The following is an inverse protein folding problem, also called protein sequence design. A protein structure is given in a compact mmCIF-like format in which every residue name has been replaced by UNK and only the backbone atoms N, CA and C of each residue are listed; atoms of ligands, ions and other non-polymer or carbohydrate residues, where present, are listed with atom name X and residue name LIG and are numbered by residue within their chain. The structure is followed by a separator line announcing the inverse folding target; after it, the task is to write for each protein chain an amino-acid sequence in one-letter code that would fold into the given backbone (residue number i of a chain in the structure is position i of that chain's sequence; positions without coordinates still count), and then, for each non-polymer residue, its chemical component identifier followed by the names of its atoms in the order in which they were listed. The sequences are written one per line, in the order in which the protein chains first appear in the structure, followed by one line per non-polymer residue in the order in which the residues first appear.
data_IF_637475189403
#
_entry.id   IF_637475189403
#
_cell.length_a   1.000
_cell.length_b   1.000
_cell.length_c   1.000
_cell.angle_alpha   90.00
_cell.angle_beta   90.00
_cell.angle_gamma   90.00
#
_symmetry.space_group_name_H-M   'P 1'
#
loop_
_entity.id
_entity.type
_entity.pdbx_description
1 polymer ?
#
# COMPACT_ATOMS: atom_id res chain seq x y z
N UNK A 1 -4.51 -14.66 21.59
CA UNK A 1 -3.94 -14.06 22.78
C UNK A 1 -2.41 -13.03 22.66
N UNK A 2 -1.40 -13.74 22.06
CA UNK A 2 -0.70 -12.32 21.41
C UNK A 2 -1.00 -11.24 20.60
N UNK A 3 -1.89 -11.08 19.87
CA UNK A 3 -2.11 -10.00 19.11
C UNK A 3 -2.98 -8.94 20.37
N UNK A 4 -4.10 -9.55 20.83
CA UNK A 4 -5.12 -9.02 22.11
C UNK A 4 -3.37 -8.34 22.80
N UNK A 5 -2.70 -8.75 23.41
CA UNK A 5 -1.76 -8.43 24.70
C UNK A 5 -0.92 -7.37 23.65
N UNK A 6 -0.55 -7.61 22.28
CA UNK A 6 -0.06 -6.34 21.67
C UNK A 6 -0.69 -5.05 21.73
N UNK A 7 -2.27 -5.39 21.10
CA UNK A 7 -3.00 -4.12 21.18
C UNK A 7 -3.02 -3.61 22.52
N UNK A 8 -3.10 -4.46 23.27
CA UNK A 8 -2.99 -4.23 24.64
C UNK A 8 -2.22 -3.01 25.51
N UNK A 9 -0.66 -3.92 25.12
CA UNK A 9 0.52 -3.28 25.09
C UNK A 9 0.54 -1.69 24.61
N UNK A 10 0.19 -1.42 23.47
CA UNK A 10 -0.04 -0.39 22.64
C UNK A 10 -0.94 0.39 23.95
N UNK A 11 -2.23 0.54 24.18
CA UNK A 11 -2.83 1.00 24.39
C UNK A 11 -2.56 1.78 26.07
N UNK A 12 -2.06 0.48 26.65
CA UNK A 12 -1.49 0.96 27.98
C UNK A 12 -0.51 1.53 28.55
N UNK A 13 0.29 2.04 26.81
CA UNK A 13 1.65 2.59 27.00
C UNK A 13 2.96 1.54 27.15
N UNK A 14 2.42 1.08 28.30
CA UNK A 14 3.34 0.17 28.69
C UNK A 14 3.97 -1.78 27.50
N UNK A 15 5.65 -0.75 27.18
CA UNK A 15 5.77 -2.26 26.54
C UNK A 15 5.85 -3.55 27.85
N UNK A 16 4.94 -4.33 27.47
CA UNK A 16 4.86 -5.59 28.38
C UNK A 16 6.35 -6.71 28.03
N UNK A 17 6.77 -7.10 28.83
CA UNK A 17 7.20 -8.55 28.74
C UNK A 17 6.27 -9.90 28.90
N UNK A 18 4.91 -9.25 28.87
CA UNK A 18 3.79 -10.24 29.16
C UNK A 18 3.56 -10.68 27.31
N UNK A 19 3.49 -9.37 26.81
CA UNK A 19 2.84 -9.57 25.26
C UNK A 19 4.55 -9.91 24.11
N UNK A 20 5.45 -10.08 24.72
CA UNK A 20 6.27 -10.49 24.19
C UNK A 20 6.63 -11.94 24.67
N UNK A 21 6.51 -12.24 25.60
CA UNK A 21 5.90 -14.07 25.79
C UNK A 21 5.12 -14.54 25.67
N UNK A 22 3.99 -13.40 25.06
CA UNK A 22 3.00 -14.60 24.61
C UNK A 22 2.74 -14.76 23.14
N UNK A 23 3.65 -13.33 22.37
CA UNK A 23 4.18 -13.61 20.92
C UNK A 23 5.13 -14.79 21.02
N UNK A 24 5.92 -14.53 21.96
CA UNK A 24 6.84 -15.78 21.50
C UNK A 24 6.35 -17.28 21.67
N UNK A 25 5.54 -17.60 22.72
CA UNK A 25 5.02 -18.56 22.59
C UNK A 25 3.52 -18.50 21.81
N UNK A 26 3.23 -18.26 20.85
CA UNK A 26 2.53 -18.32 19.80
C UNK A 26 3.29 -18.74 18.64
N UNK A 27 4.49 -17.77 18.63
CA UNK A 27 5.34 -18.45 17.52
C UNK A 27 5.80 -19.78 17.76
N UNK A 28 6.23 -20.38 19.34
CA UNK A 28 6.88 -21.60 19.17
C UNK A 28 5.38 -23.15 18.97
N UNK A 29 4.77 -22.63 18.99
CA UNK A 29 3.04 -23.02 19.10
C UNK A 29 3.07 -23.59 17.64
N UNK A 30 3.36 -22.38 16.94
CA UNK A 30 3.23 -22.44 15.38
C UNK A 30 4.46 -23.43 14.75
N UNK A 31 5.61 -23.40 14.44
CA UNK A 31 6.71 -23.87 14.34
C UNK A 31 5.95 -25.11 14.86
N UNK A 32 6.02 -25.36 16.40
CA UNK A 32 5.77 -26.79 16.39
C UNK A 32 4.44 -27.70 15.56
N UNK A 33 3.21 -26.76 15.33
CA UNK A 33 2.53 -27.24 14.80
C UNK A 33 3.04 -27.43 13.84
N UNK A 34 3.65 -26.68 12.74
CA UNK A 34 4.46 -27.39 11.08
C UNK A 34 5.27 -28.20 10.86
N UNK A 35 6.09 -28.99 12.38
CA UNK A 35 7.26 -29.66 12.43
C UNK A 35 5.97 -30.92 12.71
N UNK A 36 5.09 -31.23 13.24
CA UNK A 36 4.40 -32.40 14.14
C UNK A 36 3.56 -32.57 12.75
N UNK A 37 3.04 -31.52 12.20
CA UNK A 37 1.57 -31.87 10.65
C UNK A 37 2.10 -30.47 9.66
N UNK A 38 2.52 -31.00 8.52
CA UNK A 38 3.18 -29.95 7.91
C UNK A 38 1.78 -29.90 6.77
N UNK A 39 1.00 -30.54 6.91
CA UNK A 39 -0.81 -30.26 6.22
C UNK A 39 -1.22 -28.92 6.54
N UNK A 40 -0.35 -28.49 7.91
CA UNK A 40 -1.50 -27.37 8.56
C UNK A 40 -0.96 -26.31 7.70
N UNK A 41 0.04 -26.14 7.00
CA UNK A 41 0.65 -24.94 6.19
C UNK A 41 -0.06 -24.52 5.58
N UNK A 42 -0.73 -25.00 5.00
CA UNK A 42 -2.06 -24.77 3.48
C UNK A 42 -3.26 -24.61 4.42
N UNK A 43 -3.53 -24.35 5.79
CA UNK A 43 -4.91 -23.94 6.50
C UNK A 43 -5.12 -22.50 6.15
N UNK A 44 -6.25 -21.76 6.17
CA UNK A 44 -6.53 -20.48 6.21
C UNK A 44 -6.76 -20.16 7.74
N UNK A 45 -6.79 -20.79 8.64
CA UNK A 45 -6.39 -20.80 10.26
C UNK A 45 -4.99 -20.38 9.59
N UNK A 46 -3.83 -21.10 9.64
CA UNK A 46 -2.41 -21.07 9.86
C UNK A 46 -2.01 -19.31 8.84
N UNK A 47 -2.60 -18.95 7.62
CA UNK A 47 -2.37 -17.91 7.14
C UNK A 47 -2.74 -16.80 8.50
N UNK A 48 -4.03 -16.45 8.18
CA UNK A 48 -4.28 -16.19 9.81
C UNK A 48 -3.98 -15.92 10.84
N UNK A 49 -3.06 -16.81 11.36
CA UNK A 49 -2.19 -16.98 12.64
C UNK A 49 -0.97 -16.04 11.95
N UNK A 50 -0.55 -16.39 10.97
CA UNK A 50 0.97 -15.70 10.64
C UNK A 50 0.22 -14.59 10.19
N UNK A 51 -0.46 -13.92 9.91
CA UNK A 51 -1.00 -12.47 9.74
C UNK A 51 -1.35 -11.87 11.07
N UNK A 52 -1.47 -12.75 11.66
CA UNK A 52 -2.09 -11.75 13.25
C UNK A 52 -0.57 -11.71 14.08
N UNK A 53 0.29 -12.75 13.65
CA UNK A 53 1.67 -12.69 14.21
C UNK A 53 2.25 -11.33 13.60
N UNK A 54 2.46 -10.89 12.17
CA UNK A 54 2.69 -9.91 11.23
C UNK A 54 2.38 -8.62 12.45
N UNK A 55 1.24 -8.46 12.74
CA UNK A 55 0.34 -7.24 13.10
C UNK A 55 1.11 -6.90 14.33
N UNK A 56 1.39 -8.16 15.22
CA UNK A 56 1.37 -8.14 16.73
C UNK A 56 2.83 -7.38 16.26
N UNK A 57 3.59 -7.94 15.37
CA UNK A 57 5.16 -7.74 15.80
C UNK A 57 5.20 -5.63 15.65
N UNK A 58 4.55 -5.27 14.46
CA UNK A 58 4.31 -3.67 14.41
C UNK A 58 3.92 -2.89 15.69
N UNK A 59 3.17 -3.90 16.67
CA UNK A 59 2.54 -3.10 17.87
C UNK A 59 3.31 -3.42 18.68
N UNK A 60 4.59 -4.50 18.84
CA UNK A 60 5.47 -4.72 19.60
C UNK A 60 6.91 -3.92 19.63
N UNK A 61 7.06 -3.63 18.51
CA UNK A 61 8.19 -2.67 17.70
C UNK A 61 9.47 -3.16 17.09
N UNK A 62 8.95 -4.30 16.43
CA UNK A 62 9.48 -5.34 16.12
C UNK A 62 10.63 -4.90 14.78
N UNK A 63 11.89 -5.07 14.36
CA UNK A 63 12.64 -4.18 13.27
C UNK A 63 12.10 -4.61 11.81
N UNK A 64 12.50 -3.72 11.04
CA UNK A 64 11.53 -4.07 9.48
C UNK A 64 12.23 -5.72 8.76
N UNK A 65 13.89 -5.69 9.63
CA UNK A 65 13.93 -7.47 9.18
C UNK A 65 13.30 -8.14 9.46
N UNK A 66 12.78 -8.13 11.22
CA UNK A 66 12.38 -9.22 11.57
C UNK A 66 10.49 -9.01 10.80
N UNK A 67 9.85 -8.12 10.54
CA UNK A 67 8.55 -8.36 10.22
C UNK A 67 8.59 -8.86 8.63
N UNK A 68 10.03 -8.59 7.91
CA UNK A 68 10.26 -9.71 6.44
C UNK A 68 10.22 -10.92 6.83
N UNK A 69 10.74 -11.70 8.02
CA UNK A 69 11.04 -13.13 7.63
C UNK A 69 9.09 -13.54 7.80
N UNK A 70 8.13 -12.69 8.64
CA UNK A 70 7.17 -13.02 8.96
C UNK A 70 6.45 -13.18 7.23
N UNK A 71 6.43 -11.40 6.85
CA UNK A 71 5.87 -11.59 5.44
C UNK A 71 6.21 -12.68 4.40
N UNK A 72 8.04 -13.09 4.67
CA UNK A 72 8.05 -14.22 3.73
C UNK A 72 7.59 -15.14 3.91
N UNK A 73 6.99 -15.96 5.73
CA UNK A 73 6.13 -16.96 6.00
C UNK A 73 5.02 -16.64 5.14
N UNK A 74 4.17 -15.50 5.23
CA UNK A 74 2.98 -15.20 4.40
C UNK A 74 2.88 -15.39 3.12
N UNK A 75 3.94 -15.04 2.16
CA UNK A 75 4.94 -15.63 0.75
C UNK A 75 4.64 -17.10 0.76
N UNK A 76 5.43 -17.73 1.43
CA UNK A 76 5.58 -19.07 1.17
C UNK A 76 3.96 -19.95 1.49
N UNK A 77 3.29 -19.71 2.38
CA UNK A 77 1.88 -19.95 2.90
C UNK A 77 0.94 -20.15 1.58
N UNK A 78 0.80 -18.47 0.68
CA UNK A 78 0.01 -18.10 -0.44
C UNK A 78 1.07 -18.80 -1.83
N UNK A 79 2.17 -19.45 -1.46
CA UNK A 79 2.38 -19.64 -3.22
C UNK A 79 2.47 -21.42 -3.28
N UNK A 80 1.99 -22.22 -1.59
CA UNK A 80 1.56 -23.30 -1.42
C UNK A 80 -0.08 -23.65 -1.63
N UNK A 81 -0.76 -22.55 -1.23
CA UNK A 81 -1.88 -22.90 -1.11
C UNK A 81 -2.74 -22.35 -2.54
N UNK A 82 -1.83 -22.23 -3.54
CA UNK A 82 -2.53 -21.42 -5.09
C UNK A 82 -3.16 -22.56 -5.91
N UNK A 83 -3.12 -24.28 -5.17
CA UNK A 83 -3.36 -24.87 -5.58
C UNK A 83 -4.52 -26.02 -5.12
N UNK A 84 -5.13 -25.28 -4.12
CA UNK A 84 -7.10 -25.27 -3.53
C UNK A 84 -7.65 -24.67 -3.91
N UNK A 85 -8.57 -25.24 -4.04
CA UNK A 85 -10.07 -25.00 -4.29
C UNK A 85 -11.02 -24.19 -3.06
N UNK A 86 -10.64 -23.12 -2.76
CA UNK A 86 -11.25 -22.40 -1.62
C UNK A 86 -12.33 -22.08 -1.78
N UNK A 87 -13.77 -22.92 -1.52
CA UNK A 87 -14.95 -23.26 -1.41
C UNK A 87 -15.46 -22.70 -0.31
N UNK A 88 -14.70 -22.57 0.74
CA UNK A 88 -14.75 -21.97 1.67
C UNK A 88 -15.11 -20.00 1.89
N UNK A 89 -15.92 -19.28 2.28
CA UNK A 89 -15.67 -17.71 2.27
C UNK A 89 -15.14 -17.38 3.45
N UNK A 90 -14.46 -17.99 4.22
CA UNK A 90 -12.95 -17.81 5.03
C UNK A 90 -12.40 -17.73 4.53
N UNK A 91 -11.48 -18.77 4.18
CA UNK A 91 -10.27 -19.35 3.28
C UNK A 91 -10.17 -18.27 2.31
N UNK A 92 -11.64 -17.92 1.52
CA UNK A 92 -11.08 -16.74 0.22
C UNK A 92 -10.58 -15.34 0.32
N UNK A 93 -11.85 -14.37 1.58
CA UNK A 93 -11.15 -13.69 2.43
C UNK A 93 -9.49 -13.50 2.73
N UNK A 94 -9.64 -14.11 3.32
CA UNK A 94 -7.95 -14.38 4.15
C UNK A 94 -7.04 -14.80 3.02
N UNK A 95 -7.44 -15.76 1.95
CA UNK A 95 -6.39 -15.68 1.04
C UNK A 95 -5.86 -14.14 0.10
N UNK A 96 -7.29 -13.40 -0.01
CA UNK A 96 -7.45 -12.33 -0.69
C UNK A 96 -6.87 -11.00 0.04
N UNK A 97 -7.25 -10.85 0.62
CA UNK A 97 -6.10 -10.13 2.15
C UNK A 97 -4.87 -10.24 2.40
N UNK A 98 -4.49 -11.35 2.64
CA UNK A 98 -3.24 -11.62 2.51
C UNK A 98 -2.67 -11.94 1.37
N UNK A 99 -2.77 -11.84 -0.34
CA UNK A 99 -2.53 -11.46 -1.21
C UNK A 99 -1.98 -9.86 -1.69
N UNK A 100 -3.10 -8.94 -1.67
CA UNK A 100 -3.16 -7.56 -0.94
C UNK A 100 -1.95 -6.40 -0.46
N UNK A 101 -1.80 -7.67 0.97
CA UNK A 101 -1.03 -6.79 1.79
C UNK A 101 0.43 -7.38 0.73
N UNK A 102 0.40 -8.53 0.91
CA UNK A 102 2.09 -9.38 0.26
C UNK A 102 2.32 -8.64 -1.35
N UNK A 103 1.36 -8.01 -2.13
CA UNK A 103 1.54 -7.39 -3.14
C UNK A 103 1.88 -5.72 -2.81
N UNK A 104 1.25 -5.11 -1.83
CA UNK A 104 1.55 -3.87 -1.24
C UNK A 104 3.29 -4.17 -0.23
N UNK A 105 3.28 -4.96 -0.22
CA UNK A 105 4.92 -4.81 0.70
C UNK A 105 5.89 -5.34 -0.58
N UNK A 106 5.55 -5.89 -1.34
CA UNK A 106 6.43 -6.22 -2.40
C UNK A 106 6.87 -4.97 -2.98
N UNK A 107 6.03 -4.33 -3.75
CA UNK A 107 5.58 -2.92 -4.15
C UNK A 107 6.98 -2.14 -3.68
N UNK A 108 6.57 -1.79 -1.78
CA UNK A 108 7.01 -1.32 -0.87
C UNK A 108 8.89 -1.47 -0.96
N UNK A 109 8.89 -2.95 -0.53
CA UNK A 109 10.21 -3.48 -0.18
C UNK A 109 10.42 -4.49 -1.25
N UNK A 110 11.82 -4.38 -2.30
CA UNK A 110 11.88 -4.93 -3.53
C UNK A 110 12.42 -6.17 -3.11
N UNK A 111 13.23 -6.04 -1.88
CA UNK A 111 14.08 -7.33 -0.88
C UNK A 111 12.86 -8.50 -1.44
N UNK A 112 11.54 -8.19 -1.10
CA UNK A 112 10.26 -8.94 -1.00
C UNK A 112 9.96 -9.52 -2.64
N UNK A 113 10.54 -10.79 -2.77
CA UNK A 113 10.42 -11.11 -4.27
C UNK A 113 8.80 -12.27 -4.28
N UNK A 114 7.57 -11.66 -5.09
CA UNK A 114 6.63 -12.38 -5.95
C UNK A 114 6.93 -13.26 -6.86
N UNK A 115 7.03 -14.80 -6.44
CA UNK A 115 6.96 -15.63 -7.09
C UNK A 115 5.27 -15.52 -7.89
N UNK A 116 5.11 -15.50 -9.42
CA UNK A 116 4.17 -15.14 -9.91
C UNK A 116 2.73 -16.42 -9.52
N UNK A 117 1.97 -15.87 -8.54
CA UNK A 117 1.21 -16.65 -8.09
C UNK A 117 0.06 -17.15 -9.22
N UNK A 118 -0.71 -18.24 -9.03
CA UNK A 118 -1.60 -18.95 -10.11
C UNK A 118 -2.34 -17.86 -10.65
N UNK A 119 -2.96 -18.23 -11.50
CA UNK A 119 -3.87 -17.77 -13.03
C UNK A 119 -4.96 -17.42 -11.74
N UNK A 120 -5.65 -18.70 -11.29
CA UNK A 120 -6.74 -18.54 -10.27
C UNK A 120 -6.98 -17.24 -9.48
N UNK A 121 -5.80 -16.71 -8.45
CA UNK A 121 -5.64 -15.56 -7.78
C UNK A 121 -6.15 -14.52 -8.82
N UNK A 122 -5.77 -14.20 -9.85
CA UNK A 122 -5.83 -13.43 -11.17
C UNK A 122 -6.94 -12.49 -11.44
N UNK A 123 -8.65 -13.76 -11.00
CA UNK A 123 -9.74 -13.41 -11.04
C UNK A 123 -10.44 -13.19 -9.61
N UNK A 124 -9.55 -12.60 -8.88
CA UNK A 124 -10.15 -12.27 -7.17
C UNK A 124 -10.07 -10.63 -7.14
N UNK A 125 -11.55 -10.30 -7.37
CA UNK A 125 -11.76 -9.07 -6.91
C UNK A 125 -10.93 -8.19 -5.82
N UNK A 126 -10.39 -7.14 -5.99
CA UNK A 126 -9.26 -6.40 -4.86
C UNK A 126 -10.59 -5.86 -3.80
N UNK A 127 -11.50 -5.64 -4.12
CA UNK A 127 -12.52 -5.49 -3.09
C UNK A 127 -13.40 -6.76 -2.49
N UNK A 128 -12.78 -7.91 -3.21
CA UNK A 128 -13.43 -9.17 -2.51
C UNK A 128 -14.20 -8.86 -0.94
N UNK A 129 -13.80 -8.55 0.31
CA UNK A 129 -13.90 -8.29 1.56
C UNK A 129 -14.58 -7.24 1.49
N UNK A 130 -15.04 -6.63 0.81
CA UNK A 130 -15.94 -5.71 0.49
C UNK A 130 -17.28 -5.79 0.02
N UNK A 131 -17.40 -6.68 -1.01
CA UNK A 131 -18.72 -7.21 -1.67
C UNK A 131 -19.65 -8.34 -0.69
N UNK A 132 -19.26 -8.44 0.54
CA UNK A 132 -20.13 -8.62 1.78
C UNK A 132 -20.76 -8.21 2.35
N UNK A 133 -20.56 -6.78 2.59
CA UNK A 133 -21.33 -5.47 3.36
C UNK A 133 -22.62 -5.26 2.38
N UNK A 134 -23.51 -5.88 2.28
CA UNK A 134 -25.28 -5.46 2.00
C UNK A 134 -25.17 -3.96 1.67
N UNK A 135 -24.68 -3.33 2.57
CA UNK A 135 -24.91 -1.56 2.57
C UNK A 135 -24.36 -0.77 1.40
N UNK A 136 -23.18 -1.51 0.83
CA UNK A 136 -22.84 -1.05 -0.55
C UNK A 136 -22.62 -1.39 -1.60
N UNK A 137 -23.09 -2.03 -2.56
CA UNK A 137 -22.56 -1.93 -3.95
C UNK A 137 -21.31 -1.84 -4.85
N UNK A 138 -20.24 -2.50 -4.23
CA UNK A 138 -18.83 -1.94 -5.17
C UNK A 138 -18.74 -3.32 -5.62
N UNK A 139 -19.77 -3.72 -6.61
CA UNK A 139 -19.32 -4.91 -7.82
C UNK A 139 -19.10 -4.24 -8.88
N UNK A 140 -19.10 -2.75 -9.24
CA UNK A 140 -18.63 -2.79 -10.67
C UNK A 140 -16.88 -1.92 -10.64
N UNK A 141 -16.41 -2.75 -9.79
CA UNK A 141 -14.98 -2.33 -9.84
C UNK A 141 -13.81 -3.45 -10.97
N UNK A 142 -13.34 -2.71 -11.43
CA UNK A 142 -12.35 -3.27 -12.58
C UNK A 142 -11.07 -3.68 -11.76
N UNK A 143 -10.62 -3.30 -10.98
CA UNK A 143 -9.44 -3.71 -9.95
C UNK A 143 -9.84 -5.41 -9.16
N UNK A 144 -8.79 -5.89 -9.61
CA UNK A 144 -8.05 -7.19 -9.45
C UNK A 144 -6.83 -6.99 -8.56
N UNK A 145 -7.08 -8.49 -7.58
CA UNK A 145 -5.44 -8.80 -7.55
C UNK A 145 -4.58 -9.38 -8.83
N UNK A 146 -5.47 -9.01 -10.10
CA UNK A 146 -4.50 -9.82 -11.21
C UNK A 146 -3.86 -8.63 -11.76
N UNK A 147 -4.58 -7.42 -11.86
CA UNK A 147 -3.96 -5.71 -12.08
C UNK A 147 -3.21 -5.43 -11.53
N UNK A 148 -2.78 -6.03 -10.14
CA UNK A 148 -1.82 -5.63 -9.28
C UNK A 148 -0.84 -6.60 -9.02
N UNK A 149 -0.72 -7.87 -9.23
CA UNK A 149 0.61 -8.75 -9.00
C UNK A 149 1.72 -8.83 -9.65
N UNK A 150 1.29 -8.23 -10.92
CA UNK A 150 2.87 -7.69 -12.00
C UNK A 150 3.63 -6.23 -11.49
N UNK A 151 2.57 -5.36 -10.48
CA UNK A 151 3.38 -4.22 -10.16
C UNK A 151 4.25 -4.42 -9.22
N UNK A 152 4.47 -5.31 -8.43
CA UNK A 152 6.68 -5.37 -8.23
C UNK A 152 7.68 -5.44 -9.14
N UNK A 153 7.38 -6.59 -9.96
CA UNK A 153 7.80 -6.59 -11.20
C UNK A 153 8.10 -5.70 -12.10
N UNK A 154 7.00 -4.87 -12.55
CA UNK A 154 6.96 -3.47 -13.80
C UNK A 154 7.92 -2.28 -12.97
N UNK A 155 8.00 -2.20 -11.30
CA UNK A 155 8.36 -1.04 -10.90
C UNK A 155 10.05 -1.67 -10.70
N UNK A 156 10.61 -2.91 -10.73
CA UNK A 156 11.72 -3.64 -10.67
C UNK A 156 12.64 -2.76 -12.00
N UNK A 157 12.10 -3.31 -13.16
CA UNK A 157 12.47 -2.47 -14.43
C UNK A 157 11.65 -1.69 -15.27
N UNK A 158 11.32 -0.24 -14.61
CA UNK A 158 10.22 0.27 -15.49
C UNK A 158 10.20 0.89 -16.93
N UNK A 159 11.64 0.77 -17.16
CA UNK A 159 11.75 1.25 -18.14
C UNK A 159 11.39 0.05 -19.72
N UNK A 160 10.93 -1.51 -18.66
CA UNK A 160 10.26 -1.78 -19.95
C UNK A 160 8.84 -1.94 -19.77
N UNK A 161 8.11 -1.20 -18.92
CA UNK A 161 7.01 -1.33 -18.37
C UNK A 161 6.24 -0.12 -18.12
N UNK A 162 7.10 0.92 -18.97
CA UNK A 162 6.17 2.34 -18.46
C UNK A 162 4.71 2.59 -18.84
N UNK A 163 4.11 1.72 -19.91
CA UNK A 163 2.86 1.27 -20.42
C UNK A 163 2.28 1.02 -19.39
N UNK A 164 2.54 -0.59 -18.76
CA UNK A 164 1.68 -0.96 -17.88
C UNK A 164 1.57 -0.35 -16.50
N UNK A 165 2.83 0.39 -16.45
CA UNK A 165 2.82 1.32 -15.28
C UNK A 165 1.69 2.26 -15.30
N UNK A 166 1.74 2.93 -16.33
CA UNK A 166 0.77 4.00 -16.72
C UNK A 166 -0.65 3.58 -16.54
N UNK A 167 -1.21 2.60 -17.55
CA UNK A 167 -2.47 2.05 -17.27
C UNK A 167 -2.48 1.43 -15.49
N UNK A 168 -2.10 0.58 -14.95
CA UNK A 168 -2.13 0.65 -13.81
C UNK A 168 -2.66 1.88 -12.77
N UNK A 169 -1.60 2.89 -12.38
CA UNK A 169 -1.59 4.17 -12.47
C UNK A 169 -3.21 4.78 -12.64
N UNK A 170 -3.98 4.83 -14.32
CA UNK A 170 -4.69 5.45 -14.44
C UNK A 170 -6.28 4.94 -14.11
N UNK A 171 -6.00 3.83 -14.07
CA UNK A 171 -6.78 2.38 -13.30
C UNK A 171 -7.59 2.64 -12.24
N UNK A 172 -6.35 2.52 -10.87
CA UNK A 172 -6.44 2.98 -9.46
C UNK A 172 -7.32 4.48 -9.36
N UNK A 173 -6.40 5.47 -9.98
CA UNK A 173 -7.27 6.62 -10.19
C UNK A 173 -8.55 6.61 -10.42
N UNK A 174 -9.20 5.81 -11.06
CA UNK A 174 -10.54 5.71 -11.70
C UNK A 174 -11.29 5.08 -10.54
N UNK A 175 -10.87 3.74 -10.09
CA UNK A 175 -11.10 3.35 -8.63
C UNK A 175 -10.98 4.41 -7.41
N UNK A 176 -10.48 5.25 -7.23
CA UNK A 176 -10.33 5.71 -5.87
C UNK A 176 -11.35 7.00 -5.83
N UNK A 177 -11.08 7.49 -7.25
CA UNK A 177 -12.93 8.19 -7.90
C UNK A 177 -14.26 7.65 -7.45
N UNK A 178 -14.36 6.32 -7.21
CA UNK A 178 -15.09 5.11 -7.44
C UNK A 178 -15.75 5.12 -5.91
N UNK A 179 -14.70 4.80 -5.17
CA UNK A 179 -14.87 4.94 -3.40
C UNK A 179 -15.11 6.14 -2.62
N UNK A 180 -14.46 7.31 -2.78
CA UNK A 180 -14.79 8.30 -2.10
C UNK A 180 -15.91 8.85 -1.76
N UNK A 181 -17.04 8.73 -2.78
CA UNK A 181 -18.21 9.02 -2.60
C UNK A 181 -19.27 8.07 -1.53
N UNK A 182 -18.55 6.80 -1.97
CA UNK A 182 -18.97 5.48 -0.99
C UNK A 182 -18.50 5.72 0.38
N UNK A 183 -17.14 6.33 0.38
CA UNK A 183 -16.51 6.49 1.91
C UNK A 183 -17.41 7.58 2.55
N UNK A 184 -17.66 8.32 1.98
CA UNK A 184 -18.54 9.50 1.98
C UNK A 184 -19.85 9.27 2.98
N UNK A 185 -20.14 8.73 2.69
CA UNK A 185 -21.81 8.27 2.69
C UNK A 185 -21.60 7.07 3.75
N UNK A 186 -20.56 6.39 3.93
CA UNK A 186 -20.38 5.39 4.75
C UNK A 186 -20.25 5.90 6.48
N UNK A 187 -19.32 7.52 6.40
CA UNK A 187 -19.11 7.90 7.33
C UNK A 187 -20.33 8.42 8.34
N UNK A 188 -21.19 9.39 6.84
CA UNK A 188 -22.18 10.18 7.75
C UNK A 188 -23.62 8.63 8.25
N UNK A 189 -23.20 7.35 7.42
CA UNK A 189 -23.97 6.85 8.14
C UNK A 189 -23.25 6.54 9.52
N UNK A 190 -22.65 6.30 9.90
CA UNK A 190 -21.93 6.06 11.12
C UNK A 190 -21.96 7.46 12.22
N UNK A 191 -22.35 8.52 11.84
CA UNK A 191 -22.29 9.36 12.44
C UNK A 191 -24.21 9.21 13.46
N UNK A 192 -25.03 8.60 12.29
CA UNK A 192 -26.12 8.67 13.07
C UNK A 192 -26.69 6.92 13.02
N UNK A 193 -26.10 5.72 12.82
CA UNK A 193 -25.84 4.59 13.36
C UNK A 193 -25.15 3.82 14.16
N UNK A 194 -25.19 2.98 14.67
CA UNK A 194 -24.59 2.20 15.91
C UNK A 194 -23.66 1.08 15.11
N UNK A 195 -24.82 0.75 13.99
CA UNK A 195 -23.95 -0.54 13.48
C UNK A 195 -22.97 -0.68 12.93
N UNK A 196 -22.12 -1.87 13.53
CA UNK A 196 -21.16 -2.11 13.10
C UNK A 196 -20.62 -2.49 11.78
N UNK A 197 -21.83 -2.76 10.78
CA UNK A 197 -21.25 -3.03 9.29
C UNK A 197 -20.99 -1.05 8.71
N UNK A 198 -21.64 -0.50 8.87
CA UNK A 198 -21.18 0.63 8.43
C UNK A 198 -19.89 0.99 9.05
N UNK A 199 -19.40 0.96 10.29
CA UNK A 199 -17.84 1.56 10.47
C UNK A 199 -17.20 0.21 9.97
N UNK A 200 -17.25 -1.04 9.93
CA UNK A 200 -16.46 -1.84 9.10
C UNK A 200 -16.68 -1.07 7.72
N UNK A 201 -16.97 -1.08 7.09
CA UNK A 201 -17.29 -0.59 5.53
C UNK A 201 -16.62 0.77 5.56
N UNK A 202 -16.47 1.51 6.27
CA UNK A 202 -15.73 2.77 6.46
C UNK A 202 -14.90 2.42 6.65
N UNK A 203 -14.09 1.62 7.60
CA UNK A 203 -12.46 1.59 7.49
C UNK A 203 -11.70 0.97 6.66
N UNK A 204 -12.80 0.29 6.09
CA UNK A 204 -12.31 -0.95 4.67
C UNK A 204 -11.80 -0.27 3.53
N UNK A 205 -12.91 0.84 3.42
CA UNK A 205 -12.46 2.62 2.10
C UNK A 205 -11.58 2.98 2.29
N UNK A 206 -11.37 3.05 3.89
CA UNK A 206 -10.59 4.38 4.08
C UNK A 206 -8.99 4.12 4.14
N UNK A 207 -8.92 2.64 4.55
CA UNK A 207 -7.63 1.91 4.06
C UNK A 207 -7.25 1.37 2.51
N UNK A 208 -8.40 1.31 1.69
CA UNK A 208 -8.61 1.13 0.66
C UNK A 208 -7.98 2.17 -0.01
N UNK A 209 -8.88 3.73 0.24
CA UNK A 209 -8.08 4.97 -0.45
C UNK A 209 -6.80 5.05 -0.17
N UNK A 210 -6.41 4.80 1.24
CA UNK A 210 -4.85 4.89 1.44
C UNK A 210 -3.82 4.05 0.73
N UNK A 211 -4.08 2.79 0.54
CA UNK A 211 -3.26 1.92 -0.20
C UNK A 211 -3.55 1.85 -1.08
N UNK A 212 -4.32 2.20 -1.76
CA UNK A 212 -4.42 2.86 -3.21
C UNK A 212 -3.39 4.02 -3.72
N UNK A 213 -3.61 4.50 -3.21
CA UNK A 213 -2.97 6.06 -3.27
C UNK A 213 -1.26 5.91 -2.37
N UNK A 214 -0.62 5.23 -1.94
CA UNK A 214 0.31 4.58 -1.91
C UNK A 214 0.95 3.53 -3.27
N UNK A 215 0.44 3.15 -3.96
CA UNK A 215 0.66 2.32 -5.13
C UNK A 215 0.89 3.37 -6.21
N UNK A 216 0.19 4.30 -6.35
CA UNK A 216 -0.17 5.07 -7.35
C UNK A 216 1.15 6.29 -7.14
N UNK A 217 1.60 6.82 -5.54
CA UNK A 217 2.30 7.47 -5.28
C UNK A 217 3.88 7.09 -5.83
N UNK A 218 3.92 5.87 -5.40
CA UNK A 218 5.24 4.71 -6.09
C UNK A 218 4.75 5.15 -7.42
N UNK A 219 4.13 4.61 -8.49
CA UNK A 219 4.20 4.91 -9.30
C UNK A 219 4.43 5.96 -10.37
N UNK A 220 3.75 6.88 -9.55
CA UNK A 220 3.53 8.24 -10.18
C UNK A 220 5.02 8.69 -9.76
N UNK A 221 5.71 8.86 -9.03
CA UNK A 221 7.39 8.88 -9.02
C UNK A 221 8.47 8.36 -9.59
N UNK A 222 7.75 7.19 -10.09
CA UNK A 222 8.48 6.20 -11.14
C UNK A 222 8.25 6.85 -12.52
N UNK A 223 7.44 7.32 -12.84
CA UNK A 223 6.91 7.97 -14.23
C UNK A 223 7.44 9.28 -14.48
N UNK A 224 7.80 9.62 -13.13
CA UNK A 224 7.94 11.34 -13.20
C UNK A 224 9.78 11.05 -14.09
N UNK A 225 10.19 10.00 -13.06
CA UNK A 225 12.04 10.17 -13.56
C UNK A 225 11.75 9.63 -15.24
N UNK A 226 10.65 9.18 -15.82
CA UNK A 226 11.00 9.03 -17.22
C UNK A 226 10.32 10.38 -18.48
N UNK A 227 9.35 10.39 -17.43
CA UNK A 227 8.41 11.96 -18.11
C UNK A 227 8.68 13.01 -16.89
N UNK A 228 9.77 14.03 -16.98
CA UNK A 228 9.87 14.78 -15.74
C UNK A 228 9.18 16.37 -15.99
N UNK A 229 9.05 16.18 -17.15
CA UNK A 229 7.92 17.56 -17.77
C UNK A 229 6.45 17.21 -17.94
N UNK A 230 6.42 15.83 -17.59
CA UNK A 230 4.69 15.75 -17.57
C UNK A 230 3.46 16.31 -16.17
N UNK A 231 3.15 17.17 -16.49
CA UNK A 231 2.23 18.12 -15.58
C UNK A 231 1.51 17.52 -14.47
N UNK A 232 0.52 16.89 -15.47
CA UNK A 232 -0.60 15.65 -15.32
C UNK A 232 0.09 15.09 -13.90
N UNK A 233 0.91 14.70 -13.86
CA UNK A 233 1.61 13.91 -12.63
C UNK A 233 2.01 14.55 -11.44
N UNK A 234 1.97 15.93 -11.82
CA UNK A 234 2.27 17.32 -10.65
C UNK A 234 1.27 17.40 -10.18
N UNK A 235 0.41 17.84 -10.75
CA UNK A 235 -0.52 17.95 -10.67
C UNK A 235 -1.66 17.08 -9.41
N UNK A 236 -1.58 15.82 -9.58
CA UNK A 236 -2.10 14.67 -8.93
C UNK A 236 -1.15 14.84 -7.47
N UNK A 237 -0.08 14.96 -7.30
CA UNK A 237 0.88 14.84 -6.49
C UNK A 237 0.16 15.77 -5.28
N UNK A 238 -0.19 17.14 -5.58
CA UNK A 238 -0.96 17.88 -4.34
C UNK A 238 -1.73 17.42 -3.78
N UNK A 239 -2.84 16.99 -5.10
CA UNK A 239 -4.21 16.23 -4.85
C UNK A 239 -4.00 15.12 -3.97
N UNK A 240 -3.55 14.02 -4.20
CA UNK A 240 -3.19 12.69 -3.77
C UNK A 240 -2.58 12.73 -1.98
N UNK A 241 -2.05 14.11 -2.19
CA UNK A 241 -1.16 14.31 -0.46
C UNK A 241 -2.15 15.06 0.51
N UNK A 242 -3.08 15.55 0.08
CA UNK A 242 -3.76 16.31 0.79
C UNK A 242 -4.95 15.08 1.14
N UNK A 243 -5.34 14.25 0.26
CA UNK A 243 -6.22 12.97 0.46
C UNK A 243 -6.02 12.17 1.61
N UNK A 244 -4.77 11.78 1.86
CA UNK A 244 -4.06 10.89 2.40
C UNK A 244 -3.46 11.72 3.96
N UNK A 245 -3.63 12.71 3.89
CA UNK A 245 -3.29 13.76 5.26
C UNK A 245 -5.00 13.94 5.89
N UNK A 246 -5.94 14.30 4.90
CA UNK A 246 -7.18 13.89 5.44
C UNK A 246 -7.58 12.85 6.08
N UNK A 247 -7.47 11.92 5.02
CA UNK A 247 -8.04 10.41 5.34
C UNK A 247 -6.68 9.70 7.01
N UNK A 248 -5.55 10.19 6.55
CA UNK A 248 -4.53 9.90 8.68
C UNK A 248 -5.36 10.78 9.66
N UNK A 249 -5.61 11.84 9.58
CA UNK A 249 -6.56 12.76 9.95
C UNK A 249 -8.24 11.86 10.70
N UNK A 250 -8.33 11.47 9.84
CA UNK A 250 -10.16 10.88 10.53
C UNK A 250 -9.71 9.64 10.93
N UNK A 251 -8.40 8.90 10.20
CA UNK A 251 -8.18 7.52 10.63
C UNK A 251 -7.72 7.61 12.38
N UNK A 252 -7.38 8.81 12.80
CA UNK A 252 -6.79 8.65 14.32
C UNK A 252 -7.78 8.17 14.99
N UNK A 253 -8.85 8.90 15.15
CA UNK A 253 -10.38 7.79 15.72
C UNK A 253 -9.97 6.57 15.62
N UNK A 254 -9.57 5.74 15.00
CA UNK A 254 -10.06 4.38 14.98
C UNK A 254 -8.39 3.54 14.91
N UNK A 255 -7.52 4.41 15.90
CA UNK A 255 -5.82 3.40 16.28
C UNK A 255 -6.57 2.88 17.39
N UNK A 256 -5.17 1.68 17.36
CA UNK A 256 -4.44 1.43 16.74
C UNK A 256 -4.65 0.50 15.35
N UNK A 257 -6.07 -0.59 15.63
CA UNK A 257 -6.16 -1.41 14.39
C UNK A 257 -6.26 -0.89 13.43
N UNK A 258 -7.33 -0.24 13.27
CA UNK A 258 -7.84 0.82 12.33
C UNK A 258 -6.88 1.24 11.13
N UNK A 259 -5.35 1.71 11.82
CA UNK A 259 -4.51 2.69 11.12
C UNK A 259 -3.21 1.90 10.82
N UNK A 260 -3.24 0.71 10.43
CA UNK A 260 -1.76 -0.42 10.58
C UNK A 260 -1.23 0.53 9.58
N UNK A 261 -2.38 0.11 8.45
CA UNK A 261 -1.42 0.42 7.00
C UNK A 261 -0.91 2.64 7.10
N UNK A 262 -1.37 3.24 7.70
CA UNK A 262 -1.17 4.88 7.81
C UNK A 262 0.57 5.08 7.93
N UNK A 263 1.27 4.44 9.05
CA UNK A 263 2.67 4.58 8.91
C UNK A 263 3.64 4.45 7.46
N UNK A 264 3.38 3.35 6.83
CA UNK A 264 3.51 3.21 6.05
C UNK A 264 3.49 3.98 4.83
N UNK A 265 2.45 4.33 4.76
CA UNK A 265 1.66 5.25 3.59
C UNK A 265 2.30 6.62 3.54
N UNK A 266 2.29 7.38 5.21
CA UNK A 266 2.83 8.20 5.52
C UNK A 266 4.56 7.90 4.54
N UNK A 267 5.38 7.21 4.78
CA UNK A 267 6.61 7.26 4.64
C UNK A 267 6.55 7.27 3.17
N UNK A 268 6.25 6.47 2.62
CA UNK A 268 5.83 6.69 0.97
C UNK A 268 5.92 7.76 0.37
N UNK A 269 4.26 8.66 1.14
CA UNK A 269 3.88 10.07 0.84
C UNK A 269 5.40 11.15 1.40
N UNK A 270 5.77 10.91 2.03
CA UNK A 270 7.27 11.84 2.32
C UNK A 270 8.36 11.82 1.19
N UNK A 271 8.52 10.59 1.20
CA UNK A 271 9.28 10.18 -0.27
C UNK A 271 8.98 10.17 -1.44
N UNK A 272 7.89 10.55 -1.53
CA UNK A 272 7.34 11.10 -3.28
C UNK A 272 7.01 12.47 -3.42
N UNK A 273 6.67 13.16 -2.07
CA UNK A 273 6.44 14.43 -2.18
C UNK A 273 7.76 15.46 -2.22
N UNK A 274 7.75 16.64 -3.01
CA UNK A 274 8.70 17.14 -3.40
C UNK A 274 8.73 18.77 -3.32
N UNK A 275 7.40 19.17 -2.57
CA UNK A 275 7.36 20.25 -1.92
C UNK A 275 7.38 20.51 -0.06
N UNK A 276 8.18 21.08 0.19
CA UNK A 276 9.21 20.98 1.73
C UNK A 276 8.06 21.18 2.75
N UNK A 277 6.75 21.85 2.43
CA UNK A 277 5.49 22.60 3.16
C UNK A 277 4.82 21.01 3.02
N UNK A 278 4.65 20.46 2.04
CA UNK A 278 3.98 19.33 2.43
C UNK A 278 4.62 17.81 3.20
N UNK A 279 6.26 18.08 2.77
CA UNK A 279 6.86 17.21 3.74
C UNK A 279 6.71 17.68 4.76
N UNK A 280 7.01 18.81 5.43
CA UNK A 280 6.94 19.40 6.97
C UNK A 280 5.25 18.40 7.77
N UNK A 281 4.49 18.68 6.81
CA UNK A 281 3.07 18.31 7.14
C UNK A 281 3.00 16.58 7.72
N UNK A 282 3.73 16.23 6.28
CA UNK A 282 3.50 14.65 6.66
C UNK A 282 4.32 13.90 8.17
N UNK A 283 5.91 14.49 7.83
CA UNK A 283 6.63 14.39 9.10
C UNK A 283 5.55 14.31 10.26
N UNK A 284 5.02 15.89 10.76
CA UNK A 284 4.10 15.96 11.80
C UNK A 284 3.38 14.61 12.13
N UNK A 285 2.61 14.21 11.26
CA UNK A 285 1.30 13.49 11.09
C UNK A 285 2.30 11.81 11.25
N UNK A 286 3.06 11.55 10.64
CA UNK A 286 4.58 10.79 11.39
C UNK A 286 5.01 10.55 12.71
N UNK A 287 5.43 11.68 13.69
CA UNK A 287 5.00 11.83 14.88
C UNK A 287 4.36 11.24 15.61
N UNK A 288 2.99 11.83 14.84
CA UNK A 288 1.88 11.55 15.91
C UNK A 288 1.40 9.79 16.10
N UNK A 289 1.75 9.38 14.35
CA UNK A 289 1.57 7.79 14.78
C UNK A 289 2.34 7.26 15.03
N UNK A 290 3.87 7.48 15.81
CA UNK A 290 4.30 6.84 16.77
C UNK A 290 4.36 6.58 17.59
N UNK A 291 3.30 7.16 18.33
CA UNK A 291 2.99 6.97 19.64
C UNK A 291 2.53 5.20 19.56
N UNK A 292 1.91 4.82 18.63
CA UNK A 292 0.88 3.69 18.47
C UNK A 292 2.45 2.37 17.70
N UNK A 293 2.94 2.78 16.64
CA UNK A 293 4.00 2.15 16.38
C UNK A 293 5.48 2.70 16.79
N UNK A 294 5.78 1.63 18.13
CA UNK A 294 7.01 1.54 18.18
C UNK A 294 8.47 0.97 17.26
N UNK A 295 7.82 0.30 16.05
CA UNK A 295 8.72 -0.03 15.23
C UNK A 295 10.18 0.65 14.66
N UNK A 296 10.53 0.29 13.72
CA UNK A 296 11.85 0.87 13.14
C UNK A 296 11.30 1.88 12.66
N UNK A 297 12.83 3.44 12.85
CA UNK A 297 12.81 4.46 12.44
C UNK A 297 12.27 4.85 10.80
N UNK A 298 10.36 5.18 11.08
CA UNK A 298 9.76 5.38 9.79
C UNK A 298 10.64 6.45 9.04
N UNK A 299 11.43 7.08 9.26
CA UNK A 299 12.41 7.78 8.82
C UNK A 299 13.39 7.44 8.08
N UNK A 300 14.00 6.23 8.55
CA UNK A 300 14.71 4.81 7.91
C UNK A 300 13.85 4.57 6.21
N UNK A 301 12.70 3.96 6.42
CA UNK A 301 12.03 3.66 5.50
C UNK A 301 11.73 5.20 4.77
N UNK A 302 11.43 5.90 4.96
CA UNK A 302 11.04 7.23 3.78
C UNK A 302 11.78 7.48 3.21
N UNK A 303 13.42 7.53 4.02
CA UNK A 303 14.56 7.80 3.25
C UNK A 303 14.99 6.40 1.97
N UNK A 304 14.82 5.48 2.46
CA UNK A 304 14.82 3.89 2.17
C UNK A 304 14.22 4.33 0.34
N UNK A 305 13.00 4.49 0.23
CA UNK A 305 11.97 5.40 -0.92
C UNK A 305 13.07 6.21 -1.21
N UNK A 306 13.25 7.54 -1.10
CA UNK A 306 14.12 8.39 -1.39
C UNK A 306 15.46 8.00 -2.07
N UNK A 307 16.20 7.53 -1.58
CA UNK A 307 17.38 6.57 -1.92
C UNK A 307 16.81 5.65 -3.58
N UNK A 308 15.75 4.95 -3.76
CA UNK A 308 15.01 3.85 -4.59
C UNK A 308 15.07 4.93 -6.01
N UNK A 309 14.51 6.18 -5.35
CA UNK A 309 14.02 6.99 -6.68
C UNK A 309 15.10 7.38 -7.54
N UNK A 310 16.26 8.02 -6.05
CA UNK A 310 17.43 8.62 -6.88
C UNK A 310 18.46 7.86 -7.41
N UNK A 311 18.30 6.37 -6.86
CA UNK A 311 18.91 5.32 -7.84
C UNK A 311 18.26 4.93 -9.13
N UNK A 312 17.09 4.98 -9.01
CA UNK A 312 16.44 4.87 -10.61
C UNK A 312 16.65 6.45 -11.26
N UNK A 313 16.98 7.37 -11.15
CA UNK A 313 17.09 8.66 -11.70
C UNK A 313 19.01 8.91 -12.73
N UNK A 314 19.44 8.05 -11.51
CA UNK A 314 21.13 8.09 -11.75
C UNK A 314 20.99 7.14 -12.96
N UNK A 315 20.04 5.85 -12.84
CA UNK A 315 20.29 4.68 -13.94
C UNK A 315 19.98 5.34 -14.91
N UNK A 316 18.17 6.02 -15.44
CA UNK A 316 17.96 6.42 -16.66
C UNK A 316 18.64 7.50 -17.01
N UNK A 317 19.60 8.59 -16.54
CA UNK A 317 20.55 9.17 -16.85
C UNK A 317 21.69 8.56 -17.58
N UNK A 318 22.52 7.53 -16.97
CA UNK A 318 23.85 7.21 -17.96
C UNK A 318 23.29 6.25 -18.81
N UNK A 319 22.22 5.45 -18.86
CA UNK A 319 21.10 4.80 -19.82
C UNK A 319 20.86 5.01 -21.17
N UNK A 320 20.30 6.64 -20.83
CA UNK A 320 19.36 7.16 -21.74
C UNK A 320 20.11 7.52 -23.10
N UNK A 321 20.30 7.75 -24.37
CA UNK A 321 21.10 7.86 -25.82
C UNK A 321 21.17 10.01 -25.43
N UNK A 322 22.02 10.21 -25.47
CA UNK A 322 22.29 12.04 -25.71
C UNK A 322 21.45 12.81 -26.61
N UNK A 323 20.45 12.22 -27.66
CA UNK A 323 19.92 12.52 -28.71
C UNK A 323 18.29 12.26 -27.92
N UNK A 324 18.24 11.74 -26.87
CA UNK A 324 16.91 11.53 -26.42
C UNK A 324 16.67 12.38 -25.48
N UNK A 325 17.98 13.28 -24.92
CA UNK A 325 17.85 14.62 -23.82
C UNK A 325 17.41 15.59 -24.38
N UNK A 326 17.58 16.31 -25.81
CA UNK A 326 17.51 17.07 -26.23
C UNK A 326 16.12 17.44 -26.50
N UNK A 327 15.35 16.55 -26.82
CA UNK A 327 13.83 16.69 -27.02
C UNK A 327 13.05 17.51 -25.91
N UNK A 328 14.03 16.83 -24.42
CA UNK A 328 13.54 17.52 -23.64
C UNK A 328 13.73 19.07 -23.20
N UNK A 329 14.47 19.79 -23.45
CA UNK A 329 15.16 21.31 -22.92
C UNK A 329 14.46 22.18 -24.28
N UNK A 330 13.36 22.77 -23.65
CA UNK A 330 13.15 24.07 -24.48
C UNK A 330 11.40 24.49 -25.61
N UNK A 331 10.98 24.61 -24.81
CA UNK A 331 10.18 25.16 -26.10
C UNK A 331 10.38 26.12 -26.47
N UNK A 332 10.76 26.39 -27.72
CA UNK A 332 10.89 27.26 -28.35
C UNK A 332 10.04 28.49 -28.83
N UNK A 333 10.08 29.77 -27.97
CA UNK A 333 9.64 30.84 -28.46
C UNK A 333 9.39 31.24 -29.90
N UNK A 334 8.41 30.98 -30.31
CA UNK A 334 8.06 31.35 -32.00
C UNK A 334 8.06 32.80 -31.73
N UNK A 335 9.00 32.90 -31.95
CA UNK A 335 8.70 34.84 -32.12
C UNK A 335 7.58 35.31 -33.35
N UNK A 336 6.39 35.32 -33.31
CA UNK A 336 5.58 36.04 -33.89
C UNK A 336 6.42 37.61 -34.69
N UNK A 337 6.47 37.11 -35.74
CA UNK A 337 7.09 38.20 -36.52
C UNK A 337 5.82 38.58 -37.36
N UNK A 338 5.20 40.10 -36.38
CA UNK A 338 4.16 40.22 -37.59
C UNK A 338 4.07 41.06 -38.61
N UNK A 339 4.15 40.50 -39.75
CA UNK A 339 4.23 41.34 -41.09
C UNK A 339 3.18 42.17 -41.15
N UNK A 340 3.13 43.51 -41.36
CA UNK A 340 2.36 44.18 -41.56
C UNK A 340 1.80 44.39 -43.31
N UNK A 341 0.54 43.65 -43.48
CA UNK A 341 0.36 43.99 -45.08
C UNK A 341 -0.28 45.22 -44.87
N UNK A 342 0.18 46.10 -45.98
CA UNK A 342 -0.19 47.42 -46.15
C UNK A 342 -1.24 47.27 -47.61
N UNK A 343 -1.71 47.82 -47.68
CA UNK A 343 -3.57 48.21 -48.76
C UNK A 343 -2.69 49.34 -49.75
N UNK A 344 -2.92 48.48 -50.78
CA UNK A 344 -3.26 49.46 -51.78
C UNK A 344 -4.50 49.05 -52.47
#
# INVERSE_FOLDING_TARGET
MAFSSAVTAVHSRQATVQALKDYGTALACMRSGFINDPSQVGKAETLCGVYLLLLSQYFLGGHNDECLVHLQGLLYILNNQAARDYQDPFSSKMVDLASIIAITECVIDPRVQIKRWHADLRKTSYYGPLNNYSVVDIRSTNLTVANLIDLPMFLQEPEYHLVQLRSSYDLMRVEVKKIIPITKQLHEACATSLDMNYYKGYTICESSICVLHTLMAIIRKTLQVFHPYDSTLKEHEETATNVVLASAARAWNFRPLGTTYMPKTLCVLWATTDDPNMKAKVEDMIDNYREDFRGDSWTKIALFFEQRFERLRKRVQTTMPYHLRQDTTSPESTNDETESFVEV
#
